data_IF_550484050687
#
_entry.id   IF_550484050687
#
_cell.length_a   1.000
_cell.length_b   1.000
_cell.length_c   1.000
_cell.angle_alpha   90.00
_cell.angle_beta   90.00
_cell.angle_gamma   90.00
#
_symmetry.space_group_name_H-M   'P 1'
#
loop_
_entity.id
_entity.type
_entity.pdbx_description
1 polymer ?
#
# COMPACT_ATOMS: atom_id res chain seq x y z
N UNK A 1 42.79 11.16 -16.70
CA UNK A 1 42.14 10.17 -15.88
C UNK A 1 41.19 9.08 -17.10
N UNK A 2 42.13 8.80 -18.15
CA UNK A 2 41.25 8.07 -19.30
C UNK A 2 41.40 6.28 -18.92
N UNK A 3 39.75 6.10 -18.90
CA UNK A 3 39.22 4.51 -18.49
C UNK A 3 39.03 3.96 -19.58
N UNK A 4 40.25 3.33 -19.98
CA UNK A 4 39.69 2.71 -21.56
C UNK A 4 39.34 0.72 -20.72
N UNK A 5 37.51 0.91 -20.73
CA UNK A 5 37.13 -0.52 -20.12
C UNK A 5 37.40 -1.24 -21.79
N UNK A 6 38.66 -1.82 -22.03
CA UNK A 6 38.59 -3.08 -22.90
C UNK A 6 39.07 -4.64 -22.33
N UNK A 7 37.73 -5.66 -22.48
CA UNK A 7 38.09 -7.07 -22.29
C UNK A 7 38.22 -7.81 -21.02
N UNK A 8 37.31 -8.23 -20.54
CA UNK A 8 37.80 -9.22 -19.21
C UNK A 8 39.07 -10.35 -19.57
N UNK A 9 39.79 -10.17 -19.49
CA UNK A 9 40.60 -11.32 -19.75
C UNK A 9 42.18 -11.23 -18.23
N UNK A 10 41.62 -11.66 -17.53
CA UNK A 10 42.60 -11.64 -16.29
C UNK A 10 44.46 -11.58 -16.36
N UNK A 11 44.84 -12.00 -17.79
CA UNK A 11 45.81 -12.07 -17.57
C UNK A 11 46.61 -10.92 -19.26
N UNK A 12 47.23 -10.32 -18.71
CA UNK A 12 47.51 -9.63 -20.32
C UNK A 12 49.35 -9.99 -20.46
N UNK A 13 49.88 -10.28 -21.30
CA UNK A 13 51.58 -10.14 -21.57
C UNK A 13 51.83 -9.11 -21.94
N UNK A 14 52.32 -8.20 -21.71
CA UNK A 14 53.03 -6.73 -21.77
C UNK A 14 54.49 -7.16 -22.28
N UNK A 15 54.42 -6.91 -23.69
CA UNK A 15 55.90 -6.96 -24.14
C UNK A 15 56.18 -5.70 -24.34
N UNK A 16 56.60 -5.07 -23.12
CA UNK A 16 57.17 -3.73 -23.06
C UNK A 16 58.69 -3.84 -21.74
N UNK A 17 59.99 -3.93 -22.58
CA UNK A 17 61.04 -4.24 -21.54
C UNK A 17 61.65 -5.44 -21.11
N UNK A 18 62.15 -5.73 -21.98
CA UNK A 18 63.54 -7.36 -21.49
C UNK A 18 64.39 -6.57 -20.78
N UNK A 19 64.00 -6.26 -19.27
CA UNK A 19 65.32 -6.44 -19.00
C UNK A 19 66.47 -7.36 -18.95
N UNK A 20 67.34 -7.43 -19.47
CA UNK A 20 68.71 -9.10 -19.35
C UNK A 20 68.84 -8.98 -18.36
N UNK A 21 68.36 -9.60 -17.15
CA UNK A 21 69.12 -9.88 -16.12
C UNK A 21 68.51 -10.77 -14.77
N UNK A 22 67.01 -10.49 -15.13
CA UNK A 22 66.18 -11.18 -14.31
C UNK A 22 64.92 -12.10 -14.59
N UNK A 23 64.72 -13.22 -13.94
CA UNK A 23 63.76 -14.21 -14.29
C UNK A 23 61.82 -13.64 -15.05
N UNK A 24 61.50 -14.38 -15.77
CA UNK A 24 60.34 -13.55 -16.40
C UNK A 24 59.46 -13.89 -15.45
N UNK A 25 58.62 -12.67 -14.89
CA UNK A 25 57.92 -12.84 -14.07
C UNK A 25 56.56 -11.57 -14.77
N UNK A 26 54.91 -12.64 -13.96
CA UNK A 26 54.19 -12.23 -15.02
C UNK A 26 52.86 -11.41 -13.70
N UNK A 27 52.67 -10.61 -14.00
CA UNK A 27 51.78 -9.79 -13.20
C UNK A 27 50.58 -10.21 -12.95
N UNK A 28 49.86 -10.56 -12.01
CA UNK A 28 48.77 -10.34 -11.59
C UNK A 28 47.83 -9.35 -10.87
N UNK A 29 46.34 -8.78 -12.05
CA UNK A 29 46.24 -7.72 -11.40
C UNK A 29 45.14 -8.00 -10.61
N UNK A 30 44.44 -9.51 -10.26
CA UNK A 30 43.21 -9.84 -9.11
C UNK A 30 43.90 -9.88 -7.38
N UNK A 31 45.15 -9.88 -7.67
CA UNK A 31 46.12 -10.28 -6.46
C UNK A 31 46.98 -9.26 -6.33
N UNK A 32 47.34 -8.01 -7.15
CA UNK A 32 48.47 -7.54 -6.79
C UNK A 32 49.61 -7.47 -6.70
N UNK A 33 50.10 -8.69 -6.99
CA UNK A 33 51.27 -9.73 -6.95
C UNK A 33 52.26 -10.04 -8.22
N UNK A 34 53.68 -10.10 -7.98
CA UNK A 34 54.68 -10.89 -9.48
C UNK A 34 54.58 -12.51 -9.12
N UNK A 35 53.65 -13.09 -10.12
CA UNK A 35 54.20 -14.50 -9.91
C UNK A 35 55.18 -14.63 -11.11
N UNK A 36 56.30 -16.12 -10.41
CA UNK A 36 57.26 -16.54 -11.37
C UNK A 36 56.68 -17.52 -11.85
N UNK A 37 55.94 -17.54 -13.09
CA UNK A 37 55.79 -18.66 -13.32
C UNK A 37 57.43 -19.13 -14.45
N UNK A 38 57.63 -20.80 -14.15
CA UNK A 38 58.52 -21.25 -14.96
C UNK A 38 57.34 -21.59 -15.81
N UNK A 39 57.95 -21.17 -17.70
CA UNK A 39 56.99 -21.75 -18.89
C UNK A 39 57.22 -22.92 -18.71
N UNK A 40 56.55 -23.57 -18.58
CA UNK A 40 56.26 -25.22 -18.40
C UNK A 40 55.15 -25.65 -19.43
N UNK A 41 56.24 -26.45 -20.68
CA UNK A 41 55.94 -27.22 -21.67
C UNK A 41 54.71 -28.43 -20.98
N UNK A 42 53.44 -28.62 -21.96
CA UNK A 42 52.50 -29.46 -21.49
C UNK A 42 53.07 -30.51 -21.14
N UNK A 43 54.33 -31.36 -20.84
CA UNK A 43 54.72 -32.53 -20.22
C UNK A 43 55.33 -32.09 -19.27
N UNK A 44 55.41 -30.72 -18.44
CA UNK A 44 55.97 -30.80 -17.29
C UNK A 44 57.39 -30.30 -17.10
N UNK A 45 58.33 -30.92 -18.03
CA UNK A 45 59.70 -30.42 -17.79
C UNK A 45 60.44 -28.92 -17.58
N UNK A 46 61.09 -28.81 -17.04
CA UNK A 46 61.26 -27.14 -17.27
C UNK A 46 62.42 -26.89 -18.17
N UNK A 47 62.01 -25.65 -19.03
CA UNK A 47 63.06 -25.42 -20.32
C UNK A 47 63.91 -25.08 -19.51
N UNK A 48 64.84 -25.60 -19.76
CA UNK A 48 66.76 -24.49 -19.62
C UNK A 48 67.47 -23.92 -20.85
N UNK A 49 67.20 -22.77 -21.07
CA UNK A 49 67.85 -21.95 -21.92
C UNK A 49 69.62 -22.09 -21.57
N UNK A 50 70.38 -23.17 -22.40
CA UNK A 50 71.76 -23.06 -22.35
C UNK A 50 72.42 -21.87 -22.49
N UNK A 51 72.58 -20.89 -22.12
CA UNK A 51 73.49 -19.85 -22.73
C UNK A 51 74.83 -20.40 -22.62
N UNK A 52 75.44 -21.03 -23.30
CA UNK A 52 76.64 -21.66 -23.21
C UNK A 52 77.46 -20.15 -24.19
N UNK A 53 78.01 -19.50 -23.94
CA UNK A 53 79.38 -18.73 -25.01
C UNK A 53 80.32 -19.06 -23.94
N UNK A 54 81.33 -20.03 -24.04
CA UNK A 54 82.98 -20.18 -23.25
C UNK A 54 83.48 -19.34 -24.16
N UNK A 55 84.54 -18.13 -23.09
CA UNK A 55 85.88 -17.74 -23.75
C UNK A 55 86.55 -18.98 -23.63
N UNK A 56 87.96 -18.90 -24.65
CA UNK A 56 89.14 -19.26 -24.74
C UNK A 56 89.63 -20.69 -24.83
N UNK A 57 90.73 -21.17 -25.81
CA UNK A 57 91.14 -22.20 -26.51
C UNK A 57 91.43 -22.14 -28.08
N UNK A 58 93.12 -21.59 -28.19
CA UNK A 58 94.08 -22.56 -28.84
C UNK A 58 94.09 -22.61 -30.30
N UNK A 59 95.05 -21.96 -30.73
CA UNK A 59 95.25 -22.55 -31.80
C UNK A 59 96.12 -23.98 -32.00
N UNK A 60 95.39 -24.97 -32.80
CA UNK A 60 96.02 -26.21 -33.06
C UNK A 60 96.31 -26.03 -34.47
N UNK A 61 98.06 -26.47 -34.53
CA UNK A 61 98.39 -26.61 -35.75
C UNK A 61 98.52 -27.82 -36.27
N UNK A 62 98.14 -28.34 -37.51
CA UNK A 62 98.00 -29.33 -37.95
C UNK A 62 98.48 -29.37 -39.51
N UNK A 63 99.48 -30.22 -39.21
CA UNK A 63 100.36 -30.47 -40.21
C UNK A 63 100.11 -30.72 -41.70
N UNK A 64 100.88 -30.70 -42.56
CA UNK A 64 100.73 -30.93 -43.90
C UNK A 64 101.32 -32.16 -44.53
N UNK A 65 100.46 -33.17 -44.78
CA UNK A 65 100.64 -34.64 -45.39
C UNK A 65 99.70 -34.61 -47.21
N UNK A 66 100.28 -35.56 -47.69
CA UNK A 66 100.39 -35.16 -49.16
C UNK A 66 99.28 -35.58 -49.90
N UNK A 67 99.42 -34.94 -51.18
CA UNK A 67 98.20 -34.95 -52.27
C UNK A 67 98.17 -36.44 -52.56
N UNK A 68 96.15 -36.41 -52.75
CA UNK A 68 95.69 -37.76 -53.61
C UNK A 68 94.75 -36.49 -54.26
N UNK A 69 95.02 -36.76 -55.56
CA UNK A 69 94.30 -35.98 -56.64
C UNK A 69 92.60 -36.29 -56.29
N UNK A 70 92.27 -35.04 -56.14
CA UNK A 70 90.82 -35.13 -55.28
C UNK A 70 89.92 -34.11 -56.62
N UNK A 71 89.77 -34.70 -57.43
CA UNK A 71 89.11 -34.06 -59.00
C UNK A 71 87.49 -34.69 -59.28
N UNK A 72 87.47 -36.31 -58.72
CA UNK A 72 86.53 -36.90 -58.97
C UNK A 72 85.53 -36.73 -57.51
N UNK A 73 85.67 -36.79 -56.19
CA UNK A 73 85.20 -36.76 -55.47
C UNK A 73 84.69 -35.55 -54.88
N UNK A 74 84.88 -34.27 -55.50
CA UNK A 74 84.47 -33.16 -55.13
C UNK A 74 82.83 -32.43 -55.36
N UNK A 75 82.94 -33.82 -56.86
CA UNK A 75 81.49 -33.64 -57.99
C UNK A 75 80.33 -34.33 -57.32
N UNK A 76 80.67 -35.12 -56.39
CA UNK A 76 79.81 -35.94 -55.79
C UNK A 76 79.37 -35.24 -54.40
N UNK A 77 80.45 -35.05 -53.79
CA UNK A 77 79.94 -34.13 -52.58
C UNK A 77 78.92 -32.80 -52.61
N UNK A 78 79.54 -32.19 -53.69
CA UNK A 78 78.38 -31.40 -54.15
C UNK A 78 77.34 -31.56 -54.77
N UNK A 79 77.01 -32.39 -55.65
CA UNK A 79 75.98 -33.31 -55.94
C UNK A 79 75.11 -33.41 -54.77
N UNK A 80 75.62 -34.09 -53.87
CA UNK A 80 74.95 -34.42 -52.17
C UNK A 80 74.40 -33.38 -51.82
N UNK A 81 75.20 -32.64 -51.40
CA UNK A 81 74.73 -31.02 -50.99
C UNK A 81 73.79 -30.66 -51.48
N UNK A 82 73.86 -30.13 -53.08
CA UNK A 82 72.93 -29.61 -53.98
C UNK A 82 71.47 -30.69 -53.36
N UNK A 83 71.06 -31.66 -53.45
CA UNK A 83 70.02 -32.36 -53.26
C UNK A 83 70.07 -32.18 -51.95
N UNK A 84 70.97 -32.13 -50.62
CA UNK A 84 70.31 -31.93 -49.70
C UNK A 84 69.53 -30.65 -48.70
N UNK A 85 70.03 -29.42 -50.38
CA UNK A 85 69.67 -28.31 -50.44
C UNK A 85 68.43 -28.09 -50.69
N UNK A 86 67.91 -29.12 -51.81
CA UNK A 86 66.72 -29.14 -52.93
C UNK A 86 65.50 -29.53 -51.52
N UNK A 87 65.85 -30.75 -50.66
CA UNK A 87 64.95 -31.20 -49.96
C UNK A 87 64.78 -30.54 -48.67
N UNK A 88 66.04 -29.62 -48.06
CA UNK A 88 65.27 -28.71 -47.23
C UNK A 88 64.58 -27.52 -47.71
N UNK A 89 64.84 -26.94 -49.18
CA UNK A 89 63.87 -25.88 -49.40
C UNK A 89 62.14 -26.64 -49.69
N UNK A 90 62.33 -27.77 -50.49
CA UNK A 90 61.09 -28.71 -50.36
C UNK A 90 60.46 -28.88 -48.71
N UNK A 91 60.94 -28.96 -47.51
CA UNK A 91 60.56 -29.24 -46.42
C UNK A 91 60.35 -27.47 -45.69
N UNK A 92 61.00 -26.32 -46.41
CA UNK A 92 60.37 -24.94 -45.89
C UNK A 92 59.38 -24.63 -46.52
N UNK A 93 59.16 -25.34 -48.01
CA UNK A 93 57.67 -25.13 -48.91
C UNK A 93 56.33 -25.41 -47.99
N UNK A 94 56.68 -26.85 -47.62
CA UNK A 94 55.93 -27.65 -46.74
C UNK A 94 55.44 -27.15 -45.37
N UNK A 95 56.78 -26.84 -44.83
CA UNK A 95 56.59 -26.32 -43.50
C UNK A 95 55.39 -24.50 -43.53
N UNK A 96 55.68 -23.93 -44.98
CA UNK A 96 54.95 -22.62 -44.69
C UNK A 96 53.80 -22.91 -45.33
N UNK A 97 53.73 -24.04 -46.55
CA UNK A 97 52.49 -24.61 -46.49
C UNK A 97 51.52 -25.01 -45.06
N UNK A 98 52.06 -25.88 -44.47
CA UNK A 98 50.79 -26.33 -42.89
C UNK A 98 51.14 -24.81 -42.25
N UNK A 99 51.55 -24.28 -42.31
CA UNK A 99 51.59 -23.11 -41.35
C UNK A 99 50.90 -22.26 -41.78
N UNK A 100 50.53 -21.92 -43.32
CA UNK A 100 49.37 -21.03 -43.79
C UNK A 100 48.37 -21.71 -43.61
N UNK A 101 47.92 -22.79 -43.51
CA UNK A 101 46.88 -23.72 -43.63
C UNK A 101 46.26 -23.51 -41.92
N UNK A 102 47.52 -23.59 -40.72
CA UNK A 102 47.12 -23.49 -39.34
C UNK A 102 46.93 -22.17 -39.33
N UNK A 103 47.03 -20.86 -39.60
CA UNK A 103 46.47 -19.60 -39.08
C UNK A 103 45.46 -19.58 -40.00
N UNK A 104 44.86 -19.71 -41.17
CA UNK A 104 43.78 -19.97 -42.01
C UNK A 104 42.61 -20.57 -41.41
N UNK A 105 43.27 -21.88 -40.37
CA UNK A 105 42.02 -22.75 -39.62
C UNK A 105 41.55 -21.85 -38.52
N UNK A 106 42.46 -21.22 -37.71
CA UNK A 106 42.49 -20.28 -36.57
C UNK A 106 41.46 -19.15 -37.42
N UNK A 107 42.25 -18.35 -38.08
CA UNK A 107 41.36 -17.13 -38.31
C UNK A 107 39.96 -17.62 -38.62
N UNK A 108 39.54 -19.02 -39.54
CA UNK A 108 38.39 -19.11 -39.99
C UNK A 108 37.47 -19.97 -38.23
N UNK A 109 38.67 -20.39 -37.31
CA UNK A 109 37.60 -20.50 -35.97
C UNK A 109 36.92 -19.61 -35.36
N UNK A 110 38.36 -18.01 -34.80
CA UNK A 110 37.50 -17.16 -34.79
C UNK A 110 37.08 -16.02 -34.96
N UNK A 111 36.92 -16.58 -36.46
CA UNK A 111 35.68 -15.28 -37.34
C UNK A 111 34.12 -16.44 -36.60
N UNK A 112 34.33 -17.34 -37.11
CA UNK A 112 32.91 -18.52 -36.38
C UNK A 112 32.46 -17.54 -35.13
N UNK A 113 33.51 -17.67 -34.21
CA UNK A 113 33.63 -17.34 -33.07
C UNK A 113 32.58 -16.24 -32.75
N UNK A 114 33.18 -15.52 -33.26
CA UNK A 114 33.04 -13.93 -33.32
C UNK A 114 31.65 -13.62 -33.87
N UNK A 115 31.32 -13.95 -34.84
CA UNK A 115 29.97 -14.28 -35.85
C UNK A 115 28.80 -14.76 -34.67
N UNK A 116 29.18 -16.00 -34.22
CA UNK A 116 28.06 -16.49 -33.38
C UNK A 116 27.71 -15.53 -31.78
N UNK A 117 29.10 -15.05 -31.58
CA UNK A 117 29.04 -13.88 -30.38
C UNK A 117 28.15 -12.69 -30.46
N UNK A 118 28.32 -12.61 -31.57
CA UNK A 118 27.69 -10.96 -32.36
C UNK A 118 26.19 -11.71 -32.61
N UNK A 119 25.88 -12.66 -33.03
CA UNK A 119 24.39 -13.34 -33.24
C UNK A 119 23.77 -13.29 -31.85
N UNK A 120 24.11 -13.73 -31.11
CA UNK A 120 24.02 -14.19 -29.63
C UNK A 120 24.25 -12.67 -29.10
N UNK A 121 24.45 -11.88 -28.59
CA UNK A 121 24.72 -10.37 -28.30
C UNK A 121 23.52 -9.69 -28.97
N UNK A 122 22.88 -9.39 -30.05
CA UNK A 122 21.80 -8.89 -30.83
C UNK A 122 20.94 -9.24 -30.73
N UNK A 123 20.76 -11.42 -30.30
CA UNK A 123 19.54 -11.48 -29.73
C UNK A 123 18.95 -11.32 -28.53
N UNK A 124 20.04 -11.55 -27.49
CA UNK A 124 19.72 -10.87 -26.12
C UNK A 124 19.69 -9.42 -25.88
N UNK A 125 19.76 -8.53 -26.61
CA UNK A 125 19.60 -7.18 -27.33
C UNK A 125 18.30 -6.54 -27.46
N UNK A 126 18.06 -7.43 -28.43
CA UNK A 126 16.52 -7.69 -28.77
C UNK A 126 15.55 -7.47 -27.71
N UNK A 127 15.90 -9.19 -27.50
CA UNK A 127 15.39 -9.57 -25.86
C UNK A 127 14.54 -8.51 -24.46
N UNK A 128 15.99 -7.53 -24.27
CA UNK A 128 16.02 -6.62 -23.61
C UNK A 128 15.47 -5.87 -23.88
N UNK A 129 15.61 -5.28 -24.77
CA UNK A 129 14.51 -3.93 -25.61
C UNK A 129 12.97 -4.18 -25.79
N UNK A 130 12.43 -5.24 -25.80
CA UNK A 130 11.13 -5.97 -26.13
C UNK A 130 11.05 -5.98 -24.44
N UNK A 131 11.67 -6.63 -23.35
CA UNK A 131 10.89 -6.55 -22.15
C UNK A 131 11.28 -5.22 -21.36
N UNK A 132 12.09 -4.02 -21.84
CA UNK A 132 11.86 -3.00 -21.61
C UNK A 132 10.90 -2.02 -21.70
N UNK A 133 10.47 -2.45 -23.10
CA UNK A 133 9.23 -1.97 -23.82
C UNK A 133 7.97 -2.24 -23.20
N UNK A 134 8.24 -3.48 -22.99
CA UNK A 134 6.66 -4.18 -21.93
C UNK A 134 7.00 -3.69 -20.62
N UNK A 135 8.01 -3.91 -19.57
CA UNK A 135 8.26 -2.85 -18.44
C UNK A 135 7.63 -1.47 -18.42
N UNK A 136 7.93 -0.94 -19.31
CA UNK A 136 7.31 0.20 -19.96
C UNK A 136 6.36 0.92 -19.73
N UNK A 137 5.35 -0.02 -20.40
CA UNK A 137 3.74 -0.15 -20.88
C UNK A 137 2.78 -0.67 -19.86
N UNK A 138 3.71 -1.66 -18.58
CA UNK A 138 3.21 -1.65 -17.56
C UNK A 138 3.40 -0.54 -16.85
N UNK A 139 4.27 -0.28 -16.13
CA UNK A 139 4.41 0.88 -15.61
C UNK A 139 3.45 2.20 -15.91
N UNK A 140 2.95 2.69 -16.91
CA UNK A 140 2.45 3.56 -17.01
C UNK A 140 1.00 3.23 -16.90
N UNK A 141 0.94 2.13 -17.33
CA UNK A 141 -0.90 1.11 -17.03
C UNK A 141 -0.74 1.54 -15.15
N UNK A 142 0.24 1.34 -14.79
CA UNK A 142 0.05 1.07 -12.94
C UNK A 142 -0.03 2.43 -12.04
N UNK A 143 0.81 3.41 -13.06
CA UNK A 143 0.72 5.22 -12.68
C UNK A 143 -0.65 5.34 -13.10
N UNK A 144 -0.92 5.15 -14.24
CA UNK A 144 -2.39 5.42 -14.53
C UNK A 144 -3.85 4.94 -13.68
N UNK A 145 -3.00 3.85 -13.25
CA UNK A 145 -3.84 2.74 -12.32
C UNK A 145 -4.46 3.29 -11.01
N UNK A 146 -2.76 4.15 -10.53
CA UNK A 146 -2.06 4.79 -8.97
C UNK A 146 -3.04 6.00 -9.14
N UNK A 147 -2.73 6.79 -10.48
CA UNK A 147 -3.58 8.18 -10.23
C UNK A 147 -5.18 8.23 -10.45
N UNK A 148 -5.54 7.17 -10.83
CA UNK A 148 -7.23 7.31 -11.09
C UNK A 148 -7.23 6.91 -9.11
N UNK A 149 -7.05 6.02 -8.46
CA UNK A 149 -7.48 5.24 -7.49
C UNK A 149 -6.99 6.84 -6.41
N UNK A 150 -5.98 7.16 -6.25
CA UNK A 150 -5.55 8.71 -5.39
C UNK A 150 -6.96 9.49 -5.57
N UNK A 151 -7.37 10.08 -6.93
CA UNK A 151 -8.24 10.51 -6.97
C UNK A 151 -9.81 10.07 -6.42
N UNK A 152 -9.83 8.74 -6.36
CA UNK A 152 -11.21 8.45 -6.06
C UNK A 152 -10.76 8.45 -4.43
N UNK A 153 -9.97 8.41 -3.85
CA UNK A 153 -9.83 8.39 -2.75
C UNK A 153 -10.05 10.03 -2.02
N UNK A 154 -9.48 10.37 -2.86
CA UNK A 154 -9.46 12.63 -2.34
C UNK A 154 -11.02 12.29 -2.15
N UNK A 155 -12.19 12.11 -4.00
CA UNK A 155 -13.35 12.43 -3.71
C UNK A 155 -14.10 11.36 -2.37
N UNK A 156 -13.97 10.49 -2.27
CA UNK A 156 -14.32 10.04 -1.05
C UNK A 156 -13.89 10.51 0.58
N UNK A 157 -12.95 11.02 0.30
CA UNK A 157 -12.42 11.50 1.34
C UNK A 157 -13.11 12.90 1.59
N UNK A 158 -13.39 13.62 1.01
CA UNK A 158 -13.81 15.07 0.76
C UNK A 158 -15.69 14.58 0.71
N UNK A 159 -16.01 14.01 0.45
CA UNK A 159 -17.54 13.55 0.63
C UNK A 159 -17.90 12.82 2.28
N UNK A 160 -17.03 11.98 2.83
CA UNK A 160 -16.89 11.82 4.12
C UNK A 160 -16.37 12.67 4.80
N UNK A 161 -15.85 13.67 4.75
CA UNK A 161 -15.55 15.07 5.53
C UNK A 161 -16.93 15.74 5.47
N UNK A 162 -18.08 15.97 4.71
CA UNK A 162 -19.53 16.79 4.26
C UNK A 162 -20.34 15.96 4.86
N UNK A 163 -20.39 14.58 4.83
CA UNK A 163 -21.36 13.88 6.03
C UNK A 163 -21.11 14.06 7.17
N UNK A 164 -19.59 13.77 7.37
CA UNK A 164 -19.49 13.76 8.86
C UNK A 164 -20.27 15.79 9.51
N UNK A 165 -19.99 16.37 8.86
CA UNK A 165 -20.35 17.71 9.18
C UNK A 165 -22.01 17.91 9.13
N UNK A 166 -22.59 17.34 8.09
CA UNK A 166 -24.19 17.34 8.04
C UNK A 166 -24.47 16.31 9.17
N UNK A 167 -23.95 15.46 9.73
CA UNK A 167 -24.26 14.54 10.90
C UNK A 167 -24.46 15.38 12.16
N UNK A 168 -23.51 15.94 12.23
CA UNK A 168 -23.05 16.92 13.66
C UNK A 168 -24.13 18.04 13.71
N UNK A 169 -24.32 18.99 12.18
CA UNK A 169 -25.58 19.82 12.06
C UNK A 169 -26.60 19.14 12.36
N UNK A 170 -27.31 17.88 12.30
CA UNK A 170 -28.65 16.89 12.43
C UNK A 170 -28.20 17.00 14.01
N UNK A 171 -27.27 16.28 14.51
CA UNK A 171 -27.23 16.48 15.64
C UNK A 171 -27.69 17.54 16.56
N UNK A 172 -26.78 18.41 16.51
CA UNK A 172 -27.42 19.81 17.70
C UNK A 172 -28.83 20.09 16.55
N UNK A 173 -29.38 20.18 15.89
CA UNK A 173 -30.46 20.36 15.32
C UNK A 173 -31.54 19.39 16.31
N UNK A 174 -31.17 18.42 16.22
CA UNK A 174 -31.86 17.30 17.40
C UNK A 174 -32.02 17.66 18.56
N UNK A 175 -30.56 18.03 19.30
CA UNK A 175 -31.02 17.81 20.72
C UNK A 175 -31.46 19.42 20.79
N UNK A 176 -31.48 20.60 20.12
CA UNK A 176 -31.95 22.02 20.31
C UNK A 176 -33.67 21.50 20.31
N UNK A 177 -34.38 20.79 19.18
CA UNK A 177 -35.64 20.05 18.73
C UNK A 177 -35.64 19.50 20.38
N UNK A 178 -35.17 18.45 20.89
CA UNK A 178 -35.29 17.70 22.57
C UNK A 178 -35.35 18.74 23.68
N UNK A 179 -34.47 19.96 23.90
CA UNK A 179 -34.31 20.65 24.86
C UNK A 179 -36.10 21.85 24.37
N UNK A 180 -36.13 21.95 23.69
CA UNK A 180 -37.50 22.90 23.36
C UNK A 180 -38.74 22.22 23.45
N UNK A 181 -39.02 20.80 22.95
CA UNK A 181 -40.07 19.89 23.45
C UNK A 181 -40.32 19.80 25.17
N UNK A 182 -39.21 19.55 25.64
CA UNK A 182 -38.79 19.40 27.06
C UNK A 182 -39.26 20.59 27.87
N UNK A 183 -38.79 22.07 27.57
CA UNK A 183 -39.24 22.81 27.63
C UNK A 183 -40.59 23.72 27.59
N UNK A 184 -41.41 22.49 26.44
CA UNK A 184 -42.84 23.10 25.93
C UNK A 184 -43.84 22.06 26.78
N UNK A 185 -43.24 21.09 26.87
CA UNK A 185 -43.55 20.09 28.41
C UNK A 185 -44.27 20.14 29.35
N UNK A 186 -42.93 20.97 30.01
CA UNK A 186 -42.91 21.65 31.16
C UNK A 186 -43.82 23.05 31.06
N UNK A 187 -44.28 23.50 30.50
CA UNK A 187 -44.62 24.42 30.12
C UNK A 187 -46.03 24.05 30.27
N UNK A 188 -46.66 23.10 29.36
CA UNK A 188 -48.29 22.58 29.36
C UNK A 188 -48.53 21.92 30.50
N UNK A 189 -48.04 21.58 30.91
CA UNK A 189 -47.30 21.09 32.53
C UNK A 189 -48.56 21.90 33.43
N UNK A 190 -47.31 22.85 33.70
CA UNK A 190 -47.79 23.92 34.27
C UNK A 190 -48.93 24.87 33.88
N UNK A 191 -49.25 24.97 33.01
CA UNK A 191 -50.38 25.30 32.53
C UNK A 191 -51.77 24.81 32.75
N UNK A 192 -51.83 23.93 32.59
CA UNK A 192 -52.26 22.45 33.23
C UNK A 192 -52.70 22.52 34.93
N UNK A 193 -51.85 22.65 35.41
CA UNK A 193 -51.84 22.87 36.76
C UNK A 193 -52.75 24.29 37.02
N UNK A 194 -52.49 24.99 36.56
CA UNK A 194 -52.74 26.29 37.01
C UNK A 194 -54.43 26.30 36.78
N UNK A 195 -55.05 25.92 34.82
CA UNK A 195 -56.03 25.93 35.10
C UNK A 195 -56.94 25.22 36.00
N UNK A 196 -56.45 23.66 36.48
CA UNK A 196 -57.13 22.62 37.55
C UNK A 196 -57.11 23.79 38.14
N UNK A 197 -56.37 24.57 39.27
CA UNK A 197 -56.16 25.32 40.65
C UNK A 197 -57.48 26.42 40.42
N UNK A 198 -57.36 27.28 39.36
CA UNK A 198 -58.60 28.21 38.84
C UNK A 198 -59.47 27.44 39.24
N UNK A 199 -59.98 26.09 38.54
CA UNK A 199 -60.82 26.01 38.53
C UNK A 199 -61.81 25.53 39.38
N UNK A 200 -60.45 24.58 40.43
CA UNK A 200 -61.19 24.55 41.68
C UNK A 200 -61.72 25.62 42.91
N UNK A 201 -60.72 26.89 42.76
CA UNK A 201 -60.96 27.94 43.30
C UNK A 201 -62.44 28.59 42.68
N UNK A 202 -62.18 28.52 41.66
CA UNK A 202 -64.20 29.07 41.19
C UNK A 202 -65.27 28.18 41.61
N UNK A 203 -64.46 26.43 41.36
CA UNK A 203 -66.00 26.07 41.76
C UNK A 203 -66.43 26.34 43.24
N UNK A 204 -65.38 26.09 43.76
CA UNK A 204 -65.56 26.55 45.78
C UNK A 204 -66.25 28.01 45.99
N UNK A 205 -66.01 28.74 44.88
CA UNK A 205 -66.29 30.09 45.19
C UNK A 205 -68.03 30.19 44.83
N UNK A 206 -68.41 28.97 43.80
CA UNK A 206 -69.54 28.69 43.59
C UNK A 206 -70.57 27.95 44.22
N UNK A 207 -69.52 27.25 44.97
CA UNK A 207 -70.38 26.41 45.96
C UNK A 207 -70.64 27.28 47.15
N UNK A 208 -69.45 28.57 47.66
CA UNK A 208 -69.92 29.49 49.09
C UNK A 208 -71.24 30.27 48.82
N UNK A 209 -71.05 30.84 47.51
CA UNK A 209 -72.53 31.55 46.91
C UNK A 209 -73.50 31.06 46.81
N UNK A 210 -73.59 29.35 46.24
CA UNK A 210 -74.78 28.61 46.42
C UNK A 210 -74.73 28.48 47.94
N UNK A 211 -74.72 28.04 48.51
CA UNK A 211 -74.43 27.87 50.22
C UNK A 211 -75.29 29.17 50.65
N UNK A 212 -74.61 30.70 50.87
CA UNK A 212 -74.82 32.11 50.98
C UNK A 212 -76.59 32.18 50.08
N UNK A 213 -76.38 31.80 49.41
CA UNK A 213 -78.43 31.46 48.51
C UNK A 213 -79.30 31.01 48.93
N UNK A 214 -78.91 29.74 49.38
CA UNK A 214 -79.54 28.84 50.01
C UNK A 214 -80.02 28.61 51.37
N UNK A 215 -78.83 29.53 52.40
CA UNK A 215 -79.62 30.10 53.70
C UNK A 215 -80.23 31.39 53.33
N UNK A 216 -80.33 32.38 52.86
CA UNK A 216 -81.39 33.10 52.38
C UNK A 216 -82.37 33.07 52.21
N UNK A 217 -82.99 31.94 51.14
CA UNK A 217 -83.74 31.03 50.78
C UNK A 217 -84.58 30.57 52.20
N UNK A 218 -83.93 29.55 52.58
CA UNK A 218 -84.43 29.21 54.43
C UNK A 218 -84.74 30.44 55.34
N UNK A 219 -83.82 31.61 55.58
CA UNK A 219 -84.53 32.72 56.25
C UNK A 219 -85.76 33.11 55.72
N UNK A 220 -85.86 33.86 54.35
CA UNK A 220 -87.05 33.92 53.77
C UNK A 220 -88.19 32.56 53.58
N UNK A 221 -87.81 31.65 53.70
CA UNK A 221 -89.02 30.66 54.04
C UNK A 221 -89.65 30.93 55.06
N UNK A 222 -88.56 30.46 56.24
CA UNK A 222 -89.31 30.91 57.79
C UNK A 222 -89.66 31.94 58.03
N UNK A 223 -89.30 33.50 57.36
CA UNK A 223 -90.44 34.42 57.13
C UNK A 223 -91.98 34.49 56.89
N UNK A 224 -91.45 33.62 55.42
CA UNK A 224 -92.72 33.61 54.98
C UNK A 224 -94.01 32.46 55.72
N UNK A 225 -92.98 31.23 56.33
CA UNK A 225 -93.56 30.72 57.51
C UNK A 225 -94.96 31.49 58.49
N UNK A 226 -93.50 32.38 59.16
CA UNK A 226 -94.37 33.09 59.90
C UNK A 226 -95.26 34.12 59.94
N UNK A 227 -95.11 34.68 58.80
CA UNK A 227 -96.15 35.87 58.00
C UNK A 227 -97.36 34.79 57.86
N UNK A 228 -97.16 33.77 57.35
CA UNK A 228 -98.26 32.58 57.10
C UNK A 228 -99.18 32.48 58.74
N UNK A 229 -98.42 31.85 59.72
CA UNK A 229 -98.59 31.60 60.64
C UNK A 229 -99.37 32.73 61.46
N UNK A 230 -98.74 34.08 61.12
CA UNK A 230 -99.98 35.52 61.76
C UNK A 230 -100.99 35.45 60.87
N UNK A 231 -100.99 35.21 59.83
CA UNK A 231 -102.36 35.66 58.51
C UNK A 231 -103.20 34.46 58.74
N UNK A 232 -102.88 33.08 59.32
CA UNK A 232 -103.75 31.88 59.80
C UNK A 232 -104.20 32.32 61.18
N UNK A 233 -103.67 33.19 62.37
CA UNK A 233 -103.81 33.33 63.65
C UNK A 233 -104.54 34.57 63.55
N UNK A 234 -104.52 35.70 62.49
CA UNK A 234 -105.55 36.49 62.58
C UNK A 234 -106.91 36.00 61.67
N UNK A 235 -106.65 34.96 60.53
CA UNK A 235 -107.62 35.06 60.15
C UNK A 235 -108.46 33.64 61.49
N UNK A 236 -107.61 33.08 61.86
CA UNK A 236 -108.51 32.17 62.85
C UNK A 236 -109.22 32.87 64.31
N UNK A 237 -108.49 34.45 64.45
CA UNK A 237 -109.26 35.28 65.41
C UNK A 237 -110.41 36.00 64.42
N UNK A 238 -110.30 36.54 63.13
CA UNK A 238 -111.25 36.26 62.35
C UNK A 238 -112.46 35.23 62.15
N UNK A 239 -112.42 33.74 62.48
CA UNK A 239 -113.14 32.94 61.95
C UNK A 239 -113.69 32.81 63.32
N UNK A 240 -112.94 32.73 64.50
CA UNK A 240 -113.20 32.38 65.68
C UNK A 240 -114.35 33.96 66.80
N UNK A 241 -114.46 34.83 65.73
CA UNK A 241 -115.47 35.65 65.51
C UNK A 241 -116.50 35.22 65.19
N UNK A 242 -116.60 33.79 64.03
CA UNK A 242 -117.37 33.45 63.79
C UNK A 242 -117.49 32.27 63.54
N UNK A 243 -118.44 31.29 64.11
CA UNK A 243 -118.95 30.11 64.14
C UNK A 243 -118.29 28.88 64.48
N UNK A 244 -118.55 28.58 65.47
CA UNK A 244 -117.66 27.32 66.07
C UNK A 244 -118.16 25.53 65.61
N UNK A 245 -117.01 24.90 66.06
CA UNK A 245 -116.81 23.52 66.03
C UNK A 245 -117.40 22.26 64.91
N UNK A 246 -116.52 21.31 64.33
CA UNK A 246 -117.11 20.25 65.09
C UNK A 246 -115.69 19.11 64.92
N UNK A 247 -115.66 18.09 65.41
CA UNK A 247 -114.45 17.27 65.81
C UNK A 247 -115.13 16.09 64.70
N UNK A 248 -113.93 15.22 64.22
CA UNK A 248 -113.89 13.91 63.64
C UNK A 248 -112.57 13.03 63.53
N UNK A 249 -112.54 11.98 63.90
CA UNK A 249 -111.34 11.70 64.18
C UNK A 249 -110.55 10.69 62.82
N UNK A 250 -109.53 9.81 63.92
CA UNK A 250 -109.13 8.51 62.81
C UNK A 250 -108.14 8.86 61.96
N UNK A 251 -107.29 7.24 62.15
CA UNK A 251 -106.36 6.41 61.49
C UNK A 251 -105.06 6.88 61.23
N UNK A 252 -103.95 6.19 61.85
CA UNK A 252 -102.61 5.53 61.98
C UNK A 252 -102.84 4.53 60.30
N UNK A 253 -101.63 4.99 59.81
CA UNK A 253 -100.63 3.89 59.17
C UNK A 253 -99.34 4.53 58.62
N UNK A 254 -98.12 4.21 58.49
CA UNK A 254 -97.54 3.13 58.72
C UNK A 254 -96.01 3.31 57.43
N UNK A 255 -95.25 3.00 58.23
CA UNK A 255 -93.98 2.93 57.66
C UNK A 255 -93.21 3.07 56.76
N UNK A 256 -92.08 3.45 56.01
CA UNK A 256 -91.15 3.21 55.61
C UNK A 256 -90.59 2.56 53.96
N UNK A 257 -89.81 1.89 53.80
CA UNK A 257 -88.50 2.61 52.31
C UNK A 257 -88.44 1.83 51.41
N UNK A 258 -87.79 2.72 50.75
CA UNK A 258 -86.42 2.15 49.56
C UNK A 258 -86.85 1.32 48.06
N UNK A 259 -85.97 1.86 47.64
CA UNK A 259 -85.39 1.12 46.66
C UNK A 259 -85.14 1.30 44.83
N UNK A 260 -83.61 1.74 44.53
CA UNK A 260 -83.58 1.38 43.15
C UNK A 260 -84.16 2.25 42.08
N UNK A 261 -83.33 2.22 40.85
CA UNK A 261 -81.95 1.74 40.08
C UNK A 261 -81.34 2.26 38.93
N UNK A 262 -80.18 1.99 38.76
CA UNK A 262 -78.93 2.54 37.29
C UNK A 262 -79.18 3.69 37.43
N UNK A 263 -78.01 4.36 36.64
CA UNK A 263 -77.07 3.62 35.98
C UNK A 263 -75.65 4.15 35.23
#
# INVERSE_FOLDING_TARGET
>A
FLVWRGQNHPFAASVGGVDIGATPTVWDHANQSYVSRLVQTANGKPVEFATGFGEDGQGGVVERGPGVSRTEDLTQLSELEHTNSLKLEQIAVEFNYLLTQQLDLQRRHFERKRKDISVQVSMKIKIVEKKLKQIREENKLRENQSSSAVQRLKEVSSRKKALILELDAARVRRERMQSLNIRLLKRQEAKRKQVESEKKRKAEERRKRVAEKELRIRELQEQIRDLRSFLKTRGSIKSAKQGGATVVDVALTGARPAGSDRK
#
